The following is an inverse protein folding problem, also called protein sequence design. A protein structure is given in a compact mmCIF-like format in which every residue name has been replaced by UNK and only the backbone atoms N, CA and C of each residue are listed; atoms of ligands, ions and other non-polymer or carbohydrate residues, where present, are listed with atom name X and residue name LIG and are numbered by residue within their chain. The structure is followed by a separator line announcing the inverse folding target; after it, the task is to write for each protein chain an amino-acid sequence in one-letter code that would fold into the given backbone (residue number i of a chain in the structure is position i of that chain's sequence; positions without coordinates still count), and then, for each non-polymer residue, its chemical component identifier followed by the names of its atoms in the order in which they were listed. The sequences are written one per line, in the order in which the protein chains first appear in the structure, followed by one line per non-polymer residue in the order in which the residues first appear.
data_IF_795257732672
#
_entry.id   IF_795257732672
#
_cell.length_a   1.000
_cell.length_b   1.000
_cell.length_c   1.000
_cell.angle_alpha   90.00
_cell.angle_beta   90.00
_cell.angle_gamma   90.00
#
_symmetry.space_group_name_H-M   'P 1'
#
loop_
_entity.id
_entity.type
_entity.pdbx_description
1 polymer ?
#
# COMPACT_ATOMS: atom_id res chain seq x y z
N UNK A 1 -1.11 -23.35 10.92
CA UNK A 1 -1.45 -22.91 9.81
C UNK A 1 -0.82 -21.59 8.90
N UNK A 2 0.21 -21.98 8.29
CA UNK A 2 0.28 -20.16 7.54
C UNK A 2 -0.68 -19.53 5.95
N UNK A 3 -1.59 -19.37 6.10
CA UNK A 3 -2.01 -18.59 5.28
C UNK A 3 -1.57 -17.72 4.59
N UNK A 4 -1.82 -17.59 3.32
CA UNK A 4 -1.27 -17.02 2.60
C UNK A 4 -1.74 -15.53 2.72
N UNK A 5 -0.43 -14.62 2.99
CA UNK A 5 -0.93 -13.39 3.56
C UNK A 5 -1.70 -12.90 2.17
N UNK A 6 -2.77 -12.04 2.45
CA UNK A 6 -3.72 -11.60 1.38
C UNK A 6 -2.92 -9.97 0.77
N UNK A 7 -3.66 -9.61 -0.49
CA UNK A 7 -2.63 -8.90 -1.81
C UNK A 7 -2.73 -7.26 -0.53
N UNK A 8 -3.61 -7.04 0.21
CA UNK A 8 -3.70 -6.07 1.12
C UNK A 8 -2.49 -6.18 2.18
N UNK A 9 -1.78 -7.45 2.89
CA UNK A 9 -1.30 -7.67 4.07
C UNK A 9 0.10 -7.33 3.47
N UNK A 10 0.52 -7.91 2.38
CA UNK A 10 1.58 -8.14 1.61
C UNK A 10 2.07 -6.64 0.90
N UNK A 11 1.27 -5.98 0.60
CA UNK A 11 1.02 -4.49 0.16
C UNK A 11 1.77 -3.98 1.41
N UNK A 12 1.16 -3.94 2.80
CA UNK A 12 0.82 -3.08 4.00
C UNK A 12 2.79 -4.11 4.37
N UNK A 13 3.34 -5.31 3.96
CA UNK A 13 4.56 -5.72 4.54
C UNK A 13 5.70 -4.92 3.67
N UNK A 14 5.35 -4.66 2.75
CA UNK A 14 6.56 -3.25 1.48
C UNK A 14 6.61 -2.18 2.15
N UNK A 15 6.14 -1.03 3.31
CA UNK A 15 5.57 -0.49 3.52
C UNK A 15 6.57 0.11 5.37
N UNK A 16 7.64 0.66 5.32
CA UNK A 16 7.99 0.66 6.77
C UNK A 16 6.86 1.50 7.67
N UNK A 17 7.04 1.74 8.59
CA UNK A 17 6.42 2.85 9.66
C UNK A 17 7.10 4.08 9.56
N UNK A 18 6.75 4.81 9.36
CA UNK A 18 7.06 6.15 9.18
C UNK A 18 7.16 6.76 7.53
N UNK A 19 7.43 6.00 7.14
CA UNK A 19 6.97 5.88 5.39
C UNK A 19 6.02 6.86 4.54
N UNK A 20 6.21 7.33 3.53
CA UNK A 20 5.23 8.51 2.75
C UNK A 20 5.30 8.05 1.48
N UNK A 21 4.26 6.97 0.89
CA UNK A 21 4.56 6.21 -0.50
C UNK A 21 3.10 6.31 -1.23
N UNK A 22 3.22 6.17 -2.51
CA UNK A 22 1.56 5.93 -3.66
C UNK A 22 1.33 4.86 -3.96
N UNK A 23 0.13 4.52 -4.26
CA UNK A 23 -0.31 3.65 -5.07
C UNK A 23 0.62 2.92 -5.96
N UNK A 24 0.94 3.90 -7.13
CA UNK A 24 1.92 2.89 -7.99
C UNK A 24 3.50 2.52 -7.25
N UNK A 25 3.66 3.42 -6.46
CA UNK A 25 5.13 2.56 -5.45
C UNK A 25 4.86 1.54 -4.70
N UNK A 26 3.66 1.60 -4.42
CA UNK A 26 3.20 0.09 -3.53
C UNK A 26 3.16 -1.12 -4.56
N UNK A 27 2.40 -0.88 -5.99
CA UNK A 27 2.60 -1.75 -6.82
C UNK A 27 3.97 -2.01 -7.44
N UNK A 28 4.91 -1.05 -7.69
CA UNK A 28 6.33 -1.20 -8.18
C UNK A 28 6.71 -2.16 -7.22
N UNK A 29 7.14 -1.86 -5.85
CA UNK A 29 7.66 -3.08 -5.14
C UNK A 29 6.70 -4.30 -4.44
N UNK A 30 5.61 -4.17 -5.27
CA UNK A 30 5.07 -5.65 -4.59
C UNK A 30 5.44 -6.05 -6.25
N UNK A 31 5.56 -6.30 -7.42
CA UNK A 31 6.42 -6.52 -8.88
C UNK A 31 7.65 -6.80 -8.35
N UNK A 32 8.84 -5.74 -7.79
CA UNK A 32 10.04 -6.43 -7.52
C UNK A 32 9.83 -7.55 -6.31
N UNK A 33 9.61 -7.85 -5.38
CA UNK A 33 9.22 -8.68 -4.95
C UNK A 33 8.56 -10.38 -5.66
N UNK A 34 8.32 -9.93 -7.12
CA UNK A 34 8.14 -11.25 -7.75
C UNK A 34 6.55 -11.57 -7.59
N UNK A 35 5.69 -10.67 -6.93
CA UNK A 35 4.25 -11.25 -6.70
C UNK A 35 3.15 -11.41 -8.03
N UNK A 36 2.92 -12.56 -7.95
CA UNK A 36 2.30 -12.93 -9.48
C UNK A 36 0.90 -11.94 -9.37
N UNK A 37 0.55 -12.06 -8.14
CA UNK A 37 -0.86 -11.56 -8.28
C UNK A 37 -0.79 -9.79 -7.65
N UNK A 38 -0.77 -8.77 -8.62
CA UNK A 38 -0.97 -7.23 -8.26
C UNK A 38 -2.54 -6.78 -8.05
N UNK A 39 -2.30 -6.15 -6.79
CA UNK A 39 -3.61 -5.09 -6.60
C UNK A 39 -3.95 -4.47 -7.32
N UNK A 40 -4.72 -3.75 -7.83
CA UNK A 40 -5.28 -2.31 -8.84
C UNK A 40 -5.01 -1.11 -7.73
N UNK A 41 -4.70 -0.05 -7.98
CA UNK A 41 -4.78 0.80 -7.59
C UNK A 41 -5.84 1.56 -6.81
N UNK A 42 -6.77 1.41 -7.70
CA UNK A 42 -8.26 1.32 -6.79
C UNK A 42 -8.40 0.67 -5.70
N UNK A 43 -7.97 -0.22 -5.30
CA UNK A 43 -7.91 -1.50 -4.23
C UNK A 43 -7.43 -1.50 -3.23
N UNK A 44 -5.84 -0.39 -3.96
CA UNK A 44 -4.87 -0.57 -2.95
C UNK A 44 -5.69 1.36 -2.20
N UNK A 45 -5.72 1.64 -2.86
CA UNK A 45 -6.69 2.86 -2.26
C UNK A 45 -7.55 3.09 -1.25
N UNK A 46 -8.31 2.05 -1.77
CA UNK A 46 -9.72 2.22 -0.93
C UNK A 46 -9.05 1.39 0.19
N UNK A 47 -8.56 0.18 0.20
CA UNK A 47 -8.45 -0.83 1.42
C UNK A 47 -7.49 0.42 2.25
N UNK A 48 -6.29 0.78 1.83
CA UNK A 48 -5.63 1.81 2.61
C UNK A 48 -6.00 2.98 2.92
N UNK A 49 -7.11 3.72 2.49
CA UNK A 49 -8.08 4.54 3.06
C UNK A 49 -8.70 4.39 4.38
N UNK A 50 -9.01 3.26 4.05
CA UNK A 50 -10.48 1.78 5.47
C UNK A 50 -8.98 1.58 6.63
N UNK A 51 -7.95 1.67 6.37
CA UNK A 51 -6.72 1.03 7.24
C UNK A 51 -6.11 1.80 8.71
N UNK A 52 -6.29 2.06 9.73
CA UNK A 52 -5.72 2.69 10.64
C UNK A 52 -4.29 3.16 10.99
N UNK A 53 -3.82 2.21 10.13
CA UNK A 53 -2.23 2.48 10.18
C UNK A 53 -1.57 3.11 9.25
N UNK A 54 -2.50 3.81 8.36
CA UNK A 54 -2.09 4.31 7.55
C UNK A 54 -2.57 6.05 7.57
N UNK A 55 -2.24 7.46 7.57
CA UNK A 55 -2.57 8.87 7.30
C UNK A 55 -3.00 9.02 5.81
N UNK A 56 -3.66 9.40 5.12
CA UNK A 56 -4.37 10.04 3.99
C UNK A 56 -2.74 11.73 3.82
N UNK A 57 -2.23 11.62 2.85
CA UNK A 57 -1.99 13.32 2.79
C UNK A 57 -2.25 13.45 1.06
N UNK A 58 -3.01 14.37 1.13
CA UNK A 58 -3.54 14.89 -0.20
C UNK A 58 -2.52 15.99 -0.60
N UNK A 59 -1.96 15.96 -1.35
CA UNK A 59 -1.22 17.28 -1.73
C UNK A 59 -1.84 17.62 -3.46
N UNK A 60 -2.57 18.70 -3.64
CA UNK A 60 -2.69 19.59 -4.79
C UNK A 60 -3.51 18.79 -5.67
N UNK A 61 -3.27 18.52 -7.54
CA UNK A 61 -3.68 17.66 -7.86
C UNK A 61 -2.80 16.67 -8.11
N UNK A 62 -1.75 16.16 -7.37
CA UNK A 62 -0.87 14.93 -7.10
C UNK A 62 -1.34 13.63 -6.54
N UNK A 63 -0.38 12.74 -6.84
CA UNK A 63 -1.30 11.23 -6.48
C UNK A 63 -1.00 11.11 -4.94
N UNK A 64 -2.09 10.44 -4.58
CA UNK A 64 -2.33 10.33 -2.95
C UNK A 64 -1.38 9.73 -2.61
N UNK A 65 -0.81 10.19 -1.42
CA UNK A 65 0.12 10.10 -0.50
C UNK A 65 -0.02 9.11 0.44
N UNK A 66 -0.07 7.94 0.87
CA UNK A 66 -0.23 7.07 2.49
C UNK A 66 0.77 7.12 3.09
N UNK A 67 1.01 7.34 4.43
CA UNK A 67 2.05 7.70 5.21
C UNK A 67 1.56 6.36 6.17
N UNK A 68 2.72 5.49 6.70
CA UNK A 68 2.21 4.28 7.64
C UNK A 68 2.57 5.06 9.29
N UNK A 69 1.87 4.51 9.62
CA UNK A 69 1.52 5.57 10.81
C UNK A 69 1.50 4.14 12.14
N UNK A 70 1.55 3.06 11.64
CA UNK A 70 1.49 1.67 12.79
C UNK A 70 2.05 0.56 12.01
#
# INVERSE_FOLDING_TARGET
MRTKPTNFEAAKSVIAIGEEITADEIINRLLDRGRREIPTKKSISVKFRNDKSFEIKKVGRGPTIFKRIL
#
